data_IF_038900125735
#
_entry.id   IF_038900125735
#
_cell.length_a   1.000
_cell.length_b   1.000
_cell.length_c   1.000
_cell.angle_alpha   90.00
_cell.angle_beta   90.00
_cell.angle_gamma   90.00
#
_symmetry.space_group_name_H-M   'P 1'
#
loop_
_entity.id
_entity.type
_entity.pdbx_description
1 polymer ?
#
# COMPACT_ATOMS: atom_id res chain seq x y z
N UNK A 1 -7.58 -4.36 8.84
CA UNK A 1 -6.23 -3.73 9.64
C UNK A 1 -6.40 -2.56 10.14
N UNK A 2 -6.96 -1.79 9.26
CA UNK A 2 -6.77 -0.16 9.45
C UNK A 2 -7.63 0.63 10.57
N UNK A 3 -8.43 -0.36 11.04
CA UNK A 3 -9.32 0.40 12.31
C UNK A 3 -8.39 0.70 13.38
N UNK A 4 -6.99 0.61 13.93
CA UNK A 4 -6.54 0.91 15.47
C UNK A 4 -5.57 1.90 14.48
N UNK A 5 -5.43 2.71 13.31
CA UNK A 5 -5.09 3.87 13.23
C UNK A 5 -3.55 3.45 12.71
N UNK A 6 -2.81 2.37 12.78
CA UNK A 6 -1.62 1.75 12.44
C UNK A 6 -1.37 1.28 11.08
N UNK A 7 -2.43 1.77 10.01
CA UNK A 7 -2.25 1.17 8.92
C UNK A 7 -2.71 1.87 7.89
N UNK A 8 -1.52 2.40 6.66
CA UNK A 8 -2.14 2.84 5.69
C UNK A 8 -1.63 2.52 4.24
N UNK A 9 -2.43 2.98 3.55
CA UNK A 9 -2.57 2.62 2.01
C UNK A 9 -1.64 3.83 1.39
N UNK A 10 -0.71 3.63 0.57
CA UNK A 10 -0.07 4.90 -0.22
C UNK A 10 -0.15 4.44 -1.45
N UNK A 11 -0.64 5.21 -2.43
CA UNK A 11 -0.70 4.96 -3.63
C UNK A 11 0.33 5.07 -4.27
N UNK A 12 0.85 4.21 -5.35
CA UNK A 12 1.98 4.39 -6.31
C UNK A 12 1.80 5.58 -7.44
N UNK A 13 0.81 5.78 -7.57
CA UNK A 13 0.65 6.90 -8.67
C UNK A 13 1.46 8.13 -7.85
N UNK A 14 1.64 8.87 -8.39
CA UNK A 14 2.46 10.02 -8.06
C UNK A 14 1.27 11.12 -7.99
N UNK A 15 1.02 12.13 -6.71
CA UNK A 15 0.34 13.26 -7.22
C UNK A 15 0.65 13.75 -8.18
N UNK A 16 -0.38 14.48 -9.24
CA UNK A 16 -0.01 15.53 -9.94
C UNK A 16 0.47 16.71 -9.28
N UNK A 17 1.41 17.51 -9.94
CA UNK A 17 2.15 18.98 -9.09
C UNK A 17 0.84 20.00 -9.12
N UNK A 18 0.02 19.59 -8.77
CA UNK A 18 -1.23 20.64 -8.34
C UNK A 18 -2.27 20.41 -7.00
N UNK A 19 -2.84 21.05 -6.66
CA UNK A 19 -4.38 20.84 -5.91
C UNK A 19 -5.09 19.98 -6.68
N UNK A 20 -5.87 18.57 -6.54
CA UNK A 20 -6.77 18.32 -7.38
C UNK A 20 -8.07 18.79 -6.65
N UNK A 21 -8.97 18.96 -7.22
CA UNK A 21 -10.39 19.04 -7.23
C UNK A 21 -11.48 18.13 -6.10
N UNK A 22 -12.12 18.31 -5.84
CA UNK A 22 -12.68 17.16 -4.63
C UNK A 22 -13.46 16.72 -6.04
N UNK A 23 -13.84 16.38 -6.94
CA UNK A 23 -14.62 15.50 -7.71
C UNK A 23 -12.93 14.75 -8.17
N UNK A 24 -12.10 15.47 -8.78
CA UNK A 24 -10.89 14.85 -8.90
C UNK A 24 -10.69 13.50 -8.67
N UNK A 25 -10.46 14.06 -6.71
CA UNK A 25 -10.16 13.48 -5.65
C UNK A 25 -11.15 12.07 -5.58
N UNK A 26 -12.02 11.86 -6.09
CA UNK A 26 -13.16 11.40 -5.87
C UNK A 26 -13.28 10.65 -6.85
N UNK A 27 -13.56 11.05 -8.17
CA UNK A 27 -13.63 9.82 -9.29
C UNK A 27 -11.98 9.14 -9.78
N UNK A 28 -10.96 10.18 -9.02
CA UNK A 28 -9.55 9.25 -9.42
C UNK A 28 -9.46 7.71 -9.12
N UNK A 29 -8.93 7.21 -10.30
CA UNK A 29 -8.93 5.83 -10.03
C UNK A 29 -7.00 5.25 -10.04
N UNK A 30 -6.55 4.29 -9.05
CA UNK A 30 -5.37 3.91 -8.57
C UNK A 30 -4.74 3.20 -10.00
N UNK A 31 -3.78 3.34 -10.44
CA UNK A 31 -3.20 2.89 -11.89
C UNK A 31 -2.33 1.55 -11.43
N UNK A 32 -2.75 0.30 -12.00
CA UNK A 32 -1.61 -0.82 -11.78
C UNK A 32 -0.51 -0.69 -11.64
N UNK A 33 0.68 -1.00 -10.94
CA UNK A 33 1.84 -1.12 -11.36
C UNK A 33 2.09 -2.31 -11.97
N UNK A 34 1.38 -3.29 -12.70
CA UNK A 34 1.91 -4.21 -13.45
C UNK A 34 1.68 -4.10 -14.83
N UNK A 35 2.19 -4.99 -15.43
CA UNK A 35 2.14 -5.60 -17.27
C UNK A 35 1.01 -6.64 -17.34
N UNK A 36 1.26 -7.32 -16.09
CA UNK A 36 0.55 -9.00 -16.06
C UNK A 36 0.84 -9.54 -14.70
N UNK A 37 0.09 -10.25 -14.36
CA UNK A 37 0.06 -10.96 -12.79
C UNK A 37 1.43 -11.11 -12.28
N UNK A 38 2.33 -11.36 -13.10
CA UNK A 38 4.20 -11.84 -12.68
C UNK A 38 5.32 -10.77 -12.80
N UNK A 39 4.44 -9.32 -13.36
CA UNK A 39 5.83 -8.78 -13.66
C UNK A 39 5.67 -7.05 -13.99
N UNK A 40 6.48 -6.28 -13.01
CA UNK A 40 5.46 -4.86 -13.47
C UNK A 40 5.57 -4.22 -14.73
N UNK A 41 5.20 -2.95 -14.93
CA UNK A 41 5.10 -2.26 -16.13
C UNK A 41 6.53 -1.57 -16.09
N UNK A 42 7.45 -1.54 -16.64
CA UNK A 42 8.40 -0.79 -16.54
C UNK A 42 8.22 0.80 -16.79
N UNK A 43 7.25 1.25 -17.59
CA UNK A 43 7.47 2.62 -17.65
C UNK A 43 5.96 3.28 -16.72
N UNK A 44 5.49 2.38 -15.99
CA UNK A 44 4.91 3.09 -14.57
C UNK A 44 5.56 2.55 -13.13
N UNK A 45 6.45 1.70 -13.08
CA UNK A 45 6.95 1.11 -11.95
C UNK A 45 8.03 1.16 -12.21
N UNK A 46 8.60 2.76 -11.79
CA UNK A 46 9.91 3.58 -12.45
C UNK A 46 10.94 3.66 -10.62
N UNK A 47 12.17 3.96 -11.45
CA UNK A 47 13.00 3.69 -9.80
C UNK A 47 12.24 4.89 -8.60
N UNK A 48 11.74 5.73 -9.36
CA UNK A 48 10.98 6.63 -8.51
C UNK A 48 10.30 5.73 -7.42
N UNK A 49 9.52 4.77 -7.59
CA UNK A 49 8.66 3.78 -6.43
C UNK A 49 9.39 2.81 -5.90
N UNK A 50 10.14 2.75 -6.49
CA UNK A 50 11.53 1.35 -5.50
C UNK A 50 12.33 2.56 -4.63
N UNK A 51 12.19 3.71 -4.73
CA UNK A 51 13.02 4.82 -4.07
C UNK A 51 11.85 5.39 -2.66
N UNK A 52 10.55 5.14 -3.54
CA UNK A 52 9.50 6.03 -1.95
C UNK A 52 9.29 4.63 -1.37
N UNK A 53 9.47 3.10 -1.84
CA UNK A 53 9.05 1.96 -1.33
C UNK A 53 10.10 1.94 -0.14
N UNK A 54 11.04 2.12 -0.24
CA UNK A 54 12.82 1.65 -0.25
C UNK A 54 12.60 2.86 1.45
N UNK A 55 12.47 4.07 0.90
CA UNK A 55 12.35 5.06 2.07
C UNK A 55 11.40 4.58 2.93
N UNK A 56 10.26 4.52 2.40
CA UNK A 56 9.06 4.19 3.68
C UNK A 56 9.73 2.75 4.46
N UNK A 57 10.37 1.86 4.04
CA UNK A 57 10.35 0.81 4.59
C UNK A 57 11.56 1.38 5.42
N UNK A 58 12.50 2.10 5.32
CA UNK A 58 13.75 2.30 6.40
C UNK A 58 13.18 3.17 7.51
N UNK A 59 11.97 3.58 7.61
CA UNK A 59 11.80 4.28 9.07
C UNK A 59 11.36 3.03 10.17
N UNK A 60 12.15 3.57 11.37
CA UNK A 60 12.00 2.86 12.62
C UNK A 60 10.45 2.53 12.58
N UNK A 61 9.68 3.23 13.00
CA UNK A 61 8.20 3.33 12.67
C UNK A 61 7.72 2.07 12.35
N UNK A 62 7.85 1.76 11.29
CA UNK A 62 7.33 0.55 9.82
C UNK A 62 7.73 -0.49 10.15
N UNK A 63 6.63 -1.06 10.48
CA UNK A 63 7.28 -2.52 11.21
C UNK A 63 7.11 -3.78 9.54
N UNK A 64 6.22 -3.61 8.85
CA UNK A 64 6.01 -3.86 7.73
C UNK A 64 5.69 -3.04 6.40
N UNK A 65 5.74 -3.59 5.33
CA UNK A 65 4.88 -2.80 4.09
C UNK A 65 4.75 -4.12 3.18
N UNK A 66 3.26 -4.11 3.08
CA UNK A 66 2.97 -5.10 1.85
C UNK A 66 2.66 -4.59 0.12
N UNK A 67 3.17 -5.59 -0.59
CA UNK A 67 3.29 -5.45 -2.02
C UNK A 67 2.84 -6.47 -2.64
N UNK A 68 2.57 -6.24 -4.14
CA UNK A 68 2.61 -7.34 -4.68
C UNK A 68 3.84 -8.22 -5.26
N UNK A 69 3.21 -9.61 -5.22
CA UNK A 69 4.66 -10.19 -5.58
C UNK A 69 5.42 -10.01 -6.54
N UNK A 70 5.01 -9.26 -7.63
CA UNK A 70 5.64 -9.19 -8.93
C UNK A 70 6.73 -7.61 -8.27
N UNK A 71 6.19 -6.83 -7.74
CA UNK A 71 6.90 -5.60 -7.23
C UNK A 71 7.98 -6.16 -6.19
N UNK A 72 7.44 -7.06 -4.98
CA UNK A 72 8.51 -7.57 -4.24
C UNK A 72 9.72 -8.16 -5.46
N UNK A 73 9.98 -8.65 -6.23
CA UNK A 73 10.27 -9.53 -6.89
C UNK A 73 11.43 -8.12 -7.98
N UNK A 74 10.27 -7.19 -8.32
CA UNK A 74 11.43 -5.80 -8.90
C UNK A 74 12.16 -5.21 -7.74
N UNK A 75 11.64 -5.04 -6.81
CA UNK A 75 12.79 -4.52 -5.27
C UNK A 75 14.17 -5.29 -5.41
N UNK A 76 13.79 -6.17 -5.10
CA UNK A 76 14.69 -7.14 -5.10
C UNK A 76 15.65 -7.15 -5.93
N UNK A 77 15.62 -6.94 -7.62
CA UNK A 77 16.74 -6.60 -8.69
C UNK A 77 16.81 -5.23 -8.39
N UNK A 78 15.98 -4.47 -7.97
CA UNK A 78 16.64 -3.07 -8.06
C UNK A 78 17.19 -1.98 -6.54
N UNK A 79 17.49 -3.37 -5.80
CA UNK A 79 17.62 -2.37 -4.20
C UNK A 79 18.52 -1.56 -4.48
N UNK A 80 19.52 -1.92 -4.85
CA UNK A 80 20.69 -1.08 -4.56
C UNK A 80 20.54 0.87 -5.38
N UNK A 81 19.37 0.64 -5.89
CA UNK A 81 18.83 2.04 -6.00
C UNK A 81 18.59 2.64 -4.64
N UNK A 82 18.59 2.36 -3.78
CA UNK A 82 17.98 2.72 -2.34
C UNK A 82 19.38 2.28 -1.95
N UNK A 83 20.28 1.68 -1.90
CA UNK A 83 21.59 1.83 -1.36
C UNK A 83 22.16 0.52 -0.90
N UNK A 84 23.21 0.57 -0.15
CA UNK A 84 23.66 -0.68 -0.18
C UNK A 84 23.30 -2.08 0.71
N UNK A 85 22.79 -1.20 1.94
CA UNK A 85 22.02 -1.75 2.73
C UNK A 85 20.85 -2.26 1.94
N UNK A 86 20.83 -3.52 1.90
CA UNK A 86 19.67 -4.11 1.86
C UNK A 86 18.34 -4.58 2.72
N UNK A 87 18.93 -4.43 4.16
CA UNK A 87 17.83 -5.03 4.99
C UNK A 87 16.48 -4.43 5.55
N UNK A 88 15.94 -3.10 4.47
CA UNK A 88 15.03 -2.95 4.70
C UNK A 88 14.14 -3.62 3.69
N UNK A 89 14.31 -4.65 3.04
CA UNK A 89 13.75 -5.53 2.07
C UNK A 89 13.33 -6.51 3.12
N UNK A 90 13.52 -6.58 4.35
CA UNK A 90 12.96 -7.92 5.25
C UNK A 90 11.53 -7.27 5.47
N UNK A 91 11.31 -5.93 5.74
CA UNK A 91 10.06 -5.83 6.26
C UNK A 91 8.80 -5.56 4.73
N UNK A 92 9.40 -5.47 4.01
CA UNK A 92 8.95 -5.61 2.57
C UNK A 92 8.42 -7.14 2.66
N UNK A 93 6.92 -7.49 2.43
CA UNK A 93 6.44 -8.30 2.21
C UNK A 93 5.70 -8.98 0.90
N UNK A 94 5.62 -9.71 0.33
CA UNK A 94 4.72 -10.01 -0.73
C UNK A 94 3.36 -10.22 -0.12
N UNK A 95 2.01 -9.78 -0.92
CA UNK A 95 0.84 -9.73 -0.42
C UNK A 95 0.12 -9.64 -1.40
N UNK A 96 -1.44 -10.30 -1.29
CA UNK A 96 -2.61 -9.99 -2.30
C UNK A 96 -2.90 -8.79 -2.74
N UNK A 97 -3.30 -8.61 -3.81
CA UNK A 97 -3.66 -6.80 -4.55
C UNK A 97 -2.40 -5.78 -4.13
N UNK A 98 -2.43 -5.03 -3.77
CA UNK A 98 -0.96 -4.54 -3.42
C UNK A 98 -0.17 -4.22 -4.32
N UNK A 99 -1.09 -3.87 -5.52
CA UNK A 99 -0.32 -3.95 -6.93
C UNK A 99 -0.48 -2.23 -7.52
N UNK A 100 -1.55 -1.17 -6.64
CA UNK A 100 -1.46 -0.11 -7.08
C UNK A 100 -0.94 1.20 -6.17
N UNK A 101 -0.85 0.16 -5.02
CA UNK A 101 -0.43 0.65 -3.49
C UNK A 101 0.57 -0.03 -2.77
N UNK A 102 1.44 0.58 -2.04
CA UNK A 102 1.85 -0.45 -0.91
C UNK A 102 0.91 -0.07 0.55
N UNK A 103 1.28 -1.64 1.27
CA UNK A 103 0.28 -1.09 2.61
C UNK A 103 1.37 -1.02 3.83
N UNK A 104 1.14 0.17 4.25
CA UNK A 104 2.59 0.40 5.01
C UNK A 104 1.74 0.30 6.88
N UNK A 105 2.01 -0.55 7.49
CA UNK A 105 1.79 -0.90 8.70
C UNK A 105 3.02 -0.38 9.56
N UNK A 106 2.63 0.22 10.69
CA UNK A 106 3.47 0.79 11.85
C UNK A 106 3.71 0.13 13.30
N UNK A 107 4.58 -0.02 13.87
CA UNK A 107 5.13 -0.48 15.16
C UNK A 107 3.68 0.15 15.99
N UNK A 108 3.29 -0.71 17.44
CA UNK A 108 2.33 0.27 18.29
C UNK A 108 3.76 1.34 18.98
N UNK A 109 2.81 2.34 19.06
CA UNK A 109 3.61 3.32 19.98
C UNK A 109 4.23 2.81 21.34
N UNK A 110 5.27 2.88 21.69
CA UNK A 110 5.50 2.54 23.39
C UNK A 110 4.30 3.09 24.30
N UNK A 111 3.98 2.06 25.29
CA UNK A 111 3.82 2.48 26.89
C UNK A 111 1.84 2.39 25.81
N UNK A 112 1.41 2.00 24.75
CA UNK A 112 0.49 2.06 24.28
C UNK A 112 -0.44 1.04 24.80
N UNK A 113 -0.90 0.58 25.88
CA UNK A 113 -2.02 -0.05 26.71
C UNK A 113 -3.07 -0.56 25.69
N UNK A 114 -2.99 -2.17 25.30
CA UNK A 114 -3.95 -2.27 24.34
C UNK A 114 -3.51 -2.61 22.96
N UNK A 115 -2.55 -2.03 22.41
CA UNK A 115 -2.20 -2.27 21.09
C UNK A 115 -1.48 -3.78 20.99
N UNK A 116 -1.79 -4.87 20.11
CA UNK A 116 -1.39 -5.73 19.90
C UNK A 116 -0.60 -5.61 18.23
N UNK A 117 0.89 -5.36 18.24
CA UNK A 117 1.86 -5.76 17.22
C UNK A 117 1.98 -6.67 16.98
N UNK A 118 2.70 -6.70 15.77
CA UNK A 118 3.37 -7.71 14.77
C UNK A 118 4.07 -8.85 15.52
N UNK A 119 4.60 -10.25 15.23
CA UNK A 119 5.68 -10.17 15.50
C UNK A 119 7.16 -9.76 14.46
N UNK A 120 8.12 -9.94 14.90
CA UNK A 120 9.53 -9.16 14.23
C UNK A 120 9.52 -9.94 12.73
N UNK A 121 10.15 -8.84 12.09
CA UNK A 121 10.50 -9.79 10.95
C UNK A 121 11.81 -10.56 10.80
N UNK A 122 12.47 -11.51 10.20
CA UNK A 122 13.10 -12.72 10.68
C UNK A 122 14.22 -12.12 10.18
N UNK A 123 14.24 -11.07 9.80
CA UNK A 123 15.59 -10.39 9.05
C UNK A 123 15.75 -10.54 7.51
N UNK A 124 15.24 -11.90 7.36
CA UNK A 124 15.60 -11.85 5.94
C UNK A 124 15.21 -11.32 4.94
N UNK A 125 15.86 -11.05 3.92
CA UNK A 125 15.18 -10.23 3.03
C UNK A 125 14.20 -11.01 1.81
N UNK A 126 14.07 -12.23 1.70
CA UNK A 126 12.75 -12.62 1.28
C UNK A 126 13.25 -12.48 -0.71
N UNK A 127 14.63 -12.58 -1.06
CA UNK A 127 14.65 -12.64 -2.10
C UNK A 127 15.28 -13.49 -2.91
N UNK A 128 15.52 -14.64 -2.56
CA UNK A 128 16.00 -16.04 -3.19
C UNK A 128 14.38 -16.60 -4.36
N UNK A 129 14.77 -17.26 -4.93
CA UNK A 129 13.71 -17.72 -6.19
C UNK A 129 12.93 -18.83 -5.00
N UNK A 130 13.42 -19.37 -4.09
CA UNK A 130 12.48 -20.21 -3.35
C UNK A 130 11.61 -19.59 -2.32
N UNK A 131 11.43 -17.68 -2.07
CA UNK A 131 10.54 -17.50 -1.97
C UNK A 131 9.66 -16.60 -2.30
N UNK A 132 10.02 -17.28 -3.72
CA UNK A 132 8.44 -16.68 -4.67
C UNK A 132 8.01 -17.97 -5.13
N UNK A 133 8.13 -19.18 -5.02
CA UNK A 133 7.58 -20.33 -5.66
C UNK A 133 5.97 -20.81 -5.15
N UNK A 134 5.94 -20.00 -3.40
CA UNK A 134 4.36 -20.39 -3.29
C UNK A 134 3.51 -18.96 -4.11
N UNK A 135 4.12 -17.66 -4.20
CA UNK A 135 3.18 -16.49 -4.53
C UNK A 135 2.97 -17.27 -6.32
N UNK A 136 3.74 -17.79 -6.73
CA UNK A 136 4.40 -17.96 -8.83
C UNK A 136 2.99 -18.87 -8.76
N UNK A 137 3.02 -20.03 -7.85
CA UNK A 137 2.21 -21.03 -7.82
C UNK A 137 0.50 -20.59 -7.87
N UNK A 138 0.03 -19.61 -6.84
CA UNK A 138 -0.90 -18.90 -6.48
C UNK A 138 -1.41 -17.76 -7.59
N UNK A 139 -0.32 -17.26 -7.92
CA UNK A 139 -0.75 -16.54 -9.08
C UNK A 139 -1.29 -16.62 -10.35
N UNK A 140 -0.36 -18.28 -10.64
CA UNK A 140 -1.00 -18.80 -12.08
C UNK A 140 -2.25 -19.37 -11.76
N UNK A 141 -2.68 -19.85 -10.59
CA UNK A 141 -3.98 -20.30 -10.32
C UNK A 141 -5.07 -18.89 -9.96
N UNK A 142 -4.67 -18.11 -9.61
CA UNK A 142 -5.98 -17.08 -9.58
C UNK A 142 -6.15 -16.56 -10.93
N UNK A 143 -4.96 -16.49 -11.86
CA UNK A 143 -4.98 -15.56 -13.03
C UNK A 143 -5.69 -16.78 -13.82
N UNK A 144 -4.98 -18.22 -14.04
CA UNK A 144 -6.18 -18.90 -15.02
C UNK A 144 -7.90 -18.59 -14.33
N UNK A 145 -8.29 -18.97 -13.22
CA UNK A 145 -9.53 -18.76 -13.01
C UNK A 145 -10.26 -17.41 -12.72
N UNK A 146 -9.61 -16.21 -13.25
CA UNK A 146 -9.85 -15.15 -13.74
C UNK A 146 -10.63 -15.06 -15.11
N UNK A 147 -9.32 -15.90 -16.21
CA UNK A 147 -9.42 -15.91 -17.15
C UNK A 147 -10.38 -17.05 -17.88
N UNK A 148 -10.81 -18.15 -17.11
CA UNK A 148 -11.68 -18.61 -16.97
C UNK A 148 -13.32 -18.44 -16.98
N UNK A 149 -13.45 -16.97 -15.93
CA UNK A 149 -14.67 -16.50 -15.69
C UNK A 149 -14.93 -15.66 -16.34
N UNK A 150 -14.30 -14.63 -17.67
CA UNK A 150 -14.44 -13.72 -18.52
C UNK A 150 -13.56 -12.84 -17.30
N UNK A 151 -12.90 -12.83 -16.37
CA UNK A 151 -12.05 -11.66 -15.72
C UNK A 151 -11.08 -11.33 -16.27
N UNK A 152 -10.36 -10.04 -15.88
CA UNK A 152 -9.31 -9.69 -16.39
C UNK A 152 -7.90 -10.64 -15.03
N UNK A 153 -6.91 -11.45 -15.85
CA UNK A 153 -6.00 -12.06 -15.07
C UNK A 153 -5.58 -11.02 -13.77
N UNK A 154 -5.04 -9.86 -14.44
CA UNK A 154 -5.01 -8.60 -13.58
C UNK A 154 -5.94 -8.20 -11.81
N UNK A 155 -7.05 -8.51 -12.29
CA UNK A 155 -8.31 -8.19 -11.23
C UNK A 155 -8.49 -9.71 -10.50
N UNK A 156 -7.54 -9.96 -9.30
CA UNK A 156 -7.70 -10.86 -8.57
C UNK A 156 -8.89 -11.03 -7.48
N UNK A 157 -9.53 -10.08 -7.17
CA UNK A 157 -10.07 -9.31 -6.01
C UNK A 157 -11.72 -9.97 -6.10
N UNK A 158 -11.84 -10.85 -7.39
CA UNK A 158 -13.16 -11.58 -7.90
C UNK A 158 -13.28 -12.78 -7.19
N UNK A 159 -12.29 -13.29 -6.62
CA UNK A 159 -12.21 -14.26 -5.78
C UNK A 159 -13.32 -14.52 -5.02
N UNK A 160 -14.49 -15.73 -5.04
CA UNK A 160 -14.96 -15.82 -4.29
C UNK A 160 -14.64 -15.66 -2.97
N UNK A 161 -14.76 -15.32 -2.08
CA UNK A 161 -14.75 -15.54 -0.59
C UNK A 161 -14.77 -17.13 -0.20
N UNK A 162 -14.01 -17.15 0.26
CA UNK A 162 -13.63 -18.71 0.99
C UNK A 162 -14.81 -18.68 2.28
N UNK A 163 -15.23 -20.13 2.92
CA UNK A 163 -15.79 -19.79 3.70
C UNK A 163 -14.81 -19.75 4.93
N UNK A 164 -14.03 -19.37 5.30
CA UNK A 164 -12.80 -18.99 6.11
C UNK A 164 -12.86 -17.28 6.19
N UNK A 165 -12.82 -16.51 4.74
CA UNK A 165 -12.90 -15.05 4.76
C UNK A 165 -14.33 -14.56 5.66
N UNK A 166 -15.28 -15.69 5.48
CA UNK A 166 -17.08 -14.90 5.91
C UNK A 166 -16.51 -14.79 7.24
N UNK A 167 -15.80 -16.51 8.16
CA UNK A 167 -16.13 -16.27 9.60
C UNK A 167 -14.98 -15.60 9.82
N UNK A 168 -14.21 -14.71 9.42
CA UNK A 168 -13.59 -13.13 9.87
C UNK A 168 -14.31 -12.08 9.85
N UNK A 169 -15.14 -11.93 9.52
CA UNK A 169 -15.80 -10.38 9.93
C UNK A 169 -16.20 -11.00 11.84
N UNK A 170 -15.43 -9.44 11.90
CA UNK A 170 -15.30 -9.56 13.21
C UNK A 170 -16.67 -9.23 14.02
N UNK A 171 -17.05 -9.78 15.14
CA UNK A 171 -18.14 -9.00 15.89
C UNK A 171 -18.26 -8.08 16.51
N UNK A 172 -18.82 -7.11 17.01
CA UNK A 172 -18.86 -5.73 18.45
C UNK A 172 -18.11 -6.70 19.56
N UNK A 173 -18.35 -7.42 19.48
CA UNK A 173 -18.13 -8.48 20.78
C UNK A 173 -16.19 -8.75 20.69
N UNK A 174 -15.77 -8.52 19.39
CA UNK A 174 -14.81 -9.25 19.11
C UNK A 174 -13.60 -7.89 19.74
N UNK A 175 -14.51 -6.98 19.86
CA UNK A 175 -14.00 -5.31 20.05
C UNK A 175 -13.00 -5.25 21.40
N UNK A 176 -11.52 -4.86 21.49
CA UNK A 176 -11.41 -4.09 22.81
C UNK A 176 -12.37 -3.63 24.00
N UNK A 177 -12.82 -4.17 25.02
CA UNK A 177 -13.86 -3.72 26.07
C UNK A 177 -13.70 -2.07 26.07
N UNK A 178 -12.61 -1.72 26.04
CA UNK A 178 -12.49 -0.01 26.21
C UNK A 178 -13.68 0.53 24.70
N UNK A 179 -13.47 -0.09 23.77
CA UNK A 179 -14.58 0.31 22.57
C UNK A 179 -15.84 0.61 22.91
N UNK A 180 -15.99 -0.45 24.16
CA UNK A 180 -17.90 0.00 24.47
C UNK A 180 -18.33 1.06 25.07
N UNK A 181 -17.19 1.55 25.95
CA UNK A 181 -17.33 3.03 26.39
C UNK A 181 -17.67 4.19 25.18
N UNK A 182 -16.65 4.10 24.04
CA UNK A 182 -16.74 4.49 22.68
C UNK A 182 -18.15 4.57 22.33
N UNK A 183 -18.74 3.77 22.01
CA UNK A 183 -19.97 3.06 21.58
C UNK A 183 -21.06 3.41 22.22
N UNK A 184 -20.42 3.48 23.14
CA UNK A 184 -22.25 3.86 24.38
C UNK A 184 -21.97 5.26 24.65
N UNK A 185 -20.80 6.03 24.52
CA UNK A 185 -21.38 7.54 24.39
C UNK A 185 -21.57 8.31 23.27
N UNK A 186 -22.90 8.09 23.67
CA UNK A 186 -24.03 8.84 22.66
C UNK A 186 -23.54 9.73 21.48
N UNK A 187 -23.47 9.60 20.62
CA UNK A 187 -22.86 10.26 19.20
C UNK A 187 -22.22 11.47 19.34
N UNK A 188 -20.51 11.35 18.95
CA UNK A 188 -19.78 12.59 18.31
C UNK A 188 -20.61 13.37 17.66
N UNK A 189 -20.85 14.70 18.04
CA UNK A 189 -21.73 15.60 16.72
C UNK A 189 -21.12 15.59 15.62
N UNK A 190 -21.35 15.50 14.50
CA UNK A 190 -20.21 15.82 13.81
C UNK A 190 -19.61 16.52 13.45
N UNK A 191 -18.38 17.12 13.09
CA UNK A 191 -17.77 18.44 13.13
C UNK A 191 -18.32 18.64 11.58
N UNK A 192 -19.16 20.33 11.91
CA UNK A 192 -19.21 20.74 11.39
C UNK A 192 -17.90 20.90 9.65
N UNK A 193 -18.85 21.25 8.45
CA UNK A 193 -17.29 21.87 7.71
C UNK A 193 -17.63 23.14 7.75
N UNK A 194 -16.24 23.52 8.48
CA UNK A 194 -16.00 25.07 8.75
C UNK A 194 -15.16 24.78 10.22
N UNK A 195 -15.24 23.68 10.99
CA UNK A 195 -14.45 23.52 11.99
C UNK A 195 -12.93 23.33 12.11
N UNK A 196 -11.75 24.50 12.63
CA UNK A 196 -10.53 24.31 12.38
C UNK A 196 -9.99 22.86 13.22
N UNK A 197 -10.09 22.02 12.31
CA UNK A 197 -8.49 20.70 13.44
C UNK A 197 -7.78 21.53 14.26
N UNK A 198 -7.86 21.12 15.33
CA UNK A 198 -7.11 21.78 16.23
C UNK A 198 -5.49 21.45 15.61
N UNK A 199 -4.82 22.09 15.58
CA UNK A 199 -3.09 21.87 14.85
C UNK A 199 -2.73 20.33 15.52
N UNK A 200 -2.93 19.61 14.16
CA UNK A 200 -2.28 18.42 14.76
C UNK A 200 -0.66 18.88 14.72
N UNK A 201 -0.13 18.95 15.58
CA UNK A 201 1.00 18.91 16.25
C UNK A 201 1.95 18.18 15.51
N UNK A 202 2.07 17.78 13.92
CA UNK A 202 2.84 16.49 13.58
C UNK A 202 4.18 17.29 13.19
N UNK A 203 4.92 17.28 14.43
CA UNK A 203 6.13 17.36 14.06
C UNK A 203 6.93 16.88 12.98
N UNK A 204 6.85 17.11 12.00
CA UNK A 204 7.28 16.74 10.57
C UNK A 204 8.68 16.12 11.04
N UNK A 205 8.56 14.56 10.29
CA UNK A 205 10.08 14.00 10.96
C UNK A 205 11.04 14.25 10.19
N UNK A 206 11.76 15.06 11.08
CA UNK A 206 12.95 15.08 10.45
C UNK A 206 14.26 14.22 10.16
N UNK A 207 15.25 14.62 9.05
CA UNK A 207 15.79 13.80 8.35
C UNK A 207 16.61 12.73 10.00
N UNK A 208 16.22 12.84 10.86
CA UNK A 208 17.20 11.72 11.96
C UNK A 208 15.90 10.35 12.12
N UNK A 209 14.85 10.42 11.53
CA UNK A 209 13.86 9.37 11.62
C UNK A 209 13.80 8.66 10.71
N UNK A 210 14.95 8.91 9.62
CA UNK A 210 15.25 8.03 8.63
C UNK A 210 16.48 7.31 8.67
N UNK A 211 16.02 5.86 8.82
CA UNK A 211 17.37 5.20 8.69
C UNK A 211 18.79 5.59 7.61
N UNK A 212 19.81 5.93 7.71
CA UNK A 212 20.84 6.14 7.23
C UNK A 212 21.12 5.79 5.58
N UNK A 213 20.97 6.56 5.08
CA UNK A 213 21.94 6.66 3.40
C UNK A 213 20.62 6.21 2.72
N UNK A 214 19.08 6.57 2.82
CA UNK A 214 17.92 6.18 1.96
C UNK A 214 18.74 8.50 1.24
N UNK A 215 18.37 8.07 -0.10
CA UNK A 215 18.63 9.96 -0.73
C UNK A 215 17.20 9.93 -0.96
N UNK A 216 17.02 11.38 -0.53
CA UNK A 216 15.42 12.03 -0.56
C UNK A 216 15.74 12.23 -2.29
N UNK A 217 14.34 12.17 -2.92
CA UNK A 217 14.29 12.60 -4.23
C UNK A 217 14.45 13.77 -4.37
N UNK A 218 14.83 13.91 -5.28
CA UNK A 218 15.15 16.06 -5.89
C UNK A 218 13.77 16.29 -6.54
N UNK A 219 13.47 17.59 -6.29
CA UNK A 219 12.30 18.23 -7.02
C UNK A 219 12.21 18.13 -8.65
N UNK A 220 13.54 17.83 -9.13
CA UNK A 220 14.01 17.70 -11.14
C UNK A 220 13.52 15.93 -11.16
N UNK A 221 13.72 14.92 -9.99
CA UNK A 221 13.54 13.84 -10.45
C UNK A 221 12.23 13.60 -10.42
N UNK A 222 11.48 14.22 -9.46
CA UNK A 222 9.78 14.60 -9.61
C UNK A 222 9.48 14.80 -10.64
N UNK A 223 9.60 16.21 -11.12
CA UNK A 223 8.94 16.87 -12.00
C UNK A 223 9.56 15.71 -13.66
N UNK A 224 10.43 15.63 -13.44
CA UNK A 224 11.08 14.46 -14.48
C UNK A 224 9.84 13.44 -15.02
N UNK A 225 9.30 12.88 -13.91
CA UNK A 225 8.36 11.88 -13.51
C UNK A 225 7.29 12.15 -14.13
N UNK A 226 6.34 13.07 -13.80
CA UNK A 226 5.43 13.77 -14.13
C UNK A 226 5.14 14.07 -15.94
N UNK A 227 6.29 15.15 -15.80
CA UNK A 227 6.66 15.38 -17.36
C UNK A 227 6.24 14.37 -18.75
N UNK A 228 6.64 13.44 -17.65
CA UNK A 228 6.60 12.10 -19.23
C UNK A 228 5.44 11.64 -19.53
N UNK A 229 4.33 11.65 -18.54
CA UNK A 229 3.21 11.28 -18.64
C UNK A 229 2.25 12.43 -19.27
N UNK A 230 2.12 13.24 -19.44
CA UNK A 230 0.98 14.19 -20.23
C UNK A 230 1.26 14.05 -21.85
N UNK A 231 1.68 13.02 -22.18
CA UNK A 231 1.67 12.46 -23.81
C UNK A 231 0.62 11.25 -24.23
N UNK A 232 0.36 10.64 -23.05
CA UNK A 232 -0.12 9.06 -23.36
C UNK A 232 -1.44 8.45 -22.50
N UNK A 233 -2.20 9.27 -21.89
CA UNK A 233 -3.54 9.12 -21.20
C UNK A 233 -4.75 9.29 -21.55
N UNK A 234 -5.31 9.25 -22.75
CA UNK A 234 -6.74 9.37 -22.88
C UNK A 234 -7.09 8.04 -21.76
N UNK A 235 -7.94 8.69 -21.33
CA UNK A 235 -8.55 8.00 -20.46
C UNK A 235 -10.19 7.18 -20.98
N UNK A 236 -10.12 6.00 -21.16
CA UNK A 236 -10.94 5.60 -21.72
C UNK A 236 -11.94 4.86 -20.43
N UNK A 237 -12.83 5.67 -20.04
CA UNK A 237 -13.30 5.07 -18.86
C UNK A 237 -14.05 3.75 -19.48
N UNK A 238 -14.48 2.74 -18.83
CA UNK A 238 -15.46 1.47 -18.61
C UNK A 238 -16.45 2.37 -18.34
N UNK A 239 -17.62 1.80 -19.59
CA UNK A 239 -18.88 2.30 -19.16
C UNK A 239 -19.11 1.96 -18.07
N UNK A 240 -19.99 2.07 -17.13
CA UNK A 240 -20.71 1.61 -15.97
C UNK A 240 -22.41 0.40 -16.57
N UNK A 241 -22.09 -0.68 -16.74
CA UNK A 241 -23.50 -1.05 -16.99
C UNK A 241 -24.34 -0.92 -15.82
N UNK A 242 -25.74 -0.27 -16.21
CA UNK A 242 -26.37 0.05 -15.09
C UNK A 242 -27.67 -1.19 -14.79
N UNK A 243 -27.53 -2.50 -15.31
CA UNK A 243 -28.19 -3.78 -14.19
C UNK A 243 -27.21 -4.30 -14.18
N UNK A 244 -27.35 -4.37 -12.49
CA UNK A 244 -27.99 -5.92 -11.43
C UNK A 244 -27.19 -4.93 -9.93
#
# INVERSE_FOLDING_TARGET
>A
SHQIGLDADIWLTPMPDRVLSETEREEMTALSMLKDPFTVDPEIFTDLQVKLIGRAASYRQVARIFVHPAIKKSLCKRADLVGKNKAWLAKVRPWWNHHYHFHVRLKCPPGMAGCAGQSPVSGEIGCADKDFKYWDKKLKISAKWATDHGYSPMDPLRRRPSPSDRKRRGKLSDLPKDCKSVLSAGGVTPMKVGDELPPLAVKAATSKDAGPGVPVLTKEQLAAFLGKKNKKVSMQMPERNPTR
#
